data_IF_062933559560
#
_entry.id   IF_062933559560
#
_cell.length_a   1.000
_cell.length_b   1.000
_cell.length_c   1.000
_cell.angle_alpha   90.00
_cell.angle_beta   90.00
_cell.angle_gamma   90.00
#
_symmetry.space_group_name_H-M   'P 1'
#
loop_
_entity.id
_entity.type
_entity.pdbx_description
1 polymer ?
#
# COMPACT_ATOMS: atom_id res chain seq x y z
N UNK A 1 -39.33 -32.10 2.48
CA UNK A 1 -38.14 -32.15 2.18
C UNK A 1 -37.50 -30.50 2.16
N UNK A 2 -38.46 -29.55 2.23
CA UNK A 2 -37.91 -28.30 1.84
C UNK A 2 -37.40 -27.37 3.43
N UNK A 3 -38.91 -27.65 4.05
CA UNK A 3 -38.55 -26.92 5.32
C UNK A 3 -37.02 -26.91 6.13
N UNK A 4 -36.62 -28.20 6.36
CA UNK A 4 -35.24 -29.20 6.62
C UNK A 4 -33.87 -27.94 6.55
N UNK A 5 -33.77 -27.74 4.87
CA UNK A 5 -33.13 -27.34 4.20
C UNK A 5 -32.57 -25.42 5.22
N UNK A 6 -33.82 -24.54 4.88
CA UNK A 6 -34.23 -23.37 5.12
C UNK A 6 -33.90 -23.27 6.61
N UNK A 7 -34.59 -23.85 7.22
CA UNK A 7 -34.12 -23.69 8.70
C UNK A 7 -32.27 -23.39 9.35
N UNK A 8 -31.92 -24.66 8.69
CA UNK A 8 -30.38 -24.64 8.75
C UNK A 8 -29.86 -23.79 8.29
N UNK A 9 -29.84 -22.96 6.92
CA UNK A 9 -29.62 -21.28 6.55
C UNK A 9 -29.65 -20.19 7.08
N UNK A 10 -30.69 -20.42 7.41
CA UNK A 10 -31.27 -19.19 8.36
C UNK A 10 -30.84 -19.14 9.64
N UNK A 11 -30.50 -20.31 10.61
CA UNK A 11 -29.53 -20.47 11.47
C UNK A 11 -28.33 -20.18 11.19
N UNK A 12 -27.63 -20.21 10.46
CA UNK A 12 -26.27 -20.01 9.62
C UNK A 12 -26.39 -18.68 9.27
N UNK A 13 -27.20 -17.87 8.93
CA UNK A 13 -27.24 -16.47 8.59
C UNK A 13 -27.77 -15.51 9.71
N UNK A 14 -28.46 -16.24 10.35
CA UNK A 14 -28.44 -15.32 12.22
C UNK A 14 -26.98 -15.53 12.67
N UNK A 15 -26.31 -16.71 13.20
CA UNK A 15 -24.89 -16.36 13.61
C UNK A 15 -23.83 -15.68 12.81
N UNK A 16 -23.88 -15.66 11.38
CA UNK A 16 -23.21 -14.95 10.62
C UNK A 16 -23.24 -13.92 10.55
N UNK A 17 -24.43 -12.87 10.84
CA UNK A 17 -25.10 -11.75 11.41
C UNK A 17 -24.69 -11.36 12.23
N UNK A 18 -25.25 -12.16 13.90
CA UNK A 18 -24.75 -11.96 15.53
C UNK A 18 -23.10 -11.46 15.15
N UNK A 19 -21.92 -12.30 14.68
CA UNK A 19 -21.05 -12.05 14.31
C UNK A 19 -20.31 -10.75 13.90
N UNK A 20 -21.08 -10.71 12.94
CA UNK A 20 -20.88 -8.99 12.17
C UNK A 20 -21.28 -7.93 12.89
N UNK A 21 -22.26 -8.37 13.49
CA UNK A 21 -22.33 -7.15 14.85
C UNK A 21 -21.87 -6.91 16.03
N UNK A 22 -21.09 -8.12 16.42
CA UNK A 22 -20.68 -7.95 17.76
C UNK A 22 -18.97 -7.09 17.09
N UNK A 23 -18.49 -8.00 15.91
CA UNK A 23 -17.37 -7.14 15.13
C UNK A 23 -17.58 -5.97 15.07
N UNK A 24 -18.60 -5.41 14.59
CA UNK A 24 -18.38 -3.94 14.31
C UNK A 24 -19.03 -2.94 15.57
N UNK A 25 -19.35 -3.59 16.39
CA UNK A 25 -18.99 -3.00 18.03
C UNK A 25 -18.08 -2.92 18.40
N UNK A 26 -16.88 -4.19 18.82
CA UNK A 26 -15.86 -4.20 19.02
C UNK A 26 -15.10 -3.39 17.98
N UNK A 27 -15.15 -3.29 16.95
CA UNK A 27 -14.10 -1.96 16.51
C UNK A 27 -14.54 -0.65 16.80
N UNK A 28 -15.94 -0.06 16.79
CA UNK A 28 -16.35 0.85 17.07
C UNK A 28 -15.67 1.47 18.46
N UNK A 29 -15.70 0.18 19.49
CA UNK A 29 -15.45 0.17 21.01
C UNK A 29 -14.36 0.68 21.28
N UNK A 30 -13.14 0.11 20.47
CA UNK A 30 -11.98 -0.08 20.17
C UNK A 30 -11.46 1.51 19.42
N UNK A 31 -12.22 1.69 18.67
CA UNK A 31 -12.16 3.28 17.79
C UNK A 31 -12.14 4.56 18.70
N UNK A 32 -13.42 4.03 19.83
CA UNK A 32 -13.86 4.99 20.44
C UNK A 32 -12.50 5.40 21.90
N UNK A 33 -12.31 4.06 22.33
CA UNK A 33 -11.03 4.10 23.24
C UNK A 33 -9.65 4.72 23.13
N UNK A 34 -9.49 4.45 21.66
CA UNK A 34 -8.40 4.90 21.28
C UNK A 34 -8.68 6.63 20.79
N UNK A 35 -9.19 7.09 20.11
CA UNK A 35 -9.88 8.84 20.62
C UNK A 35 -9.65 9.15 21.72
N UNK A 36 -10.35 8.89 22.97
CA UNK A 36 -10.48 8.65 24.48
C UNK A 36 -9.02 9.00 24.67
N UNK A 37 -8.19 8.03 24.23
CA UNK A 37 -6.96 8.11 24.91
C UNK A 37 -5.62 9.20 24.19
N UNK A 38 -6.23 9.80 23.26
CA UNK A 38 -5.18 10.97 22.65
C UNK A 38 -5.16 11.92 23.17
N UNK A 39 -3.09 12.49 23.46
CA UNK A 39 -3.70 13.61 24.37
C UNK A 39 -2.73 14.44 23.64
N UNK A 40 -2.51 15.73 23.84
CA UNK A 40 -1.62 16.81 23.92
C UNK A 40 -0.11 16.41 23.99
N UNK A 41 -0.26 16.23 25.42
CA UNK A 41 0.90 15.82 26.24
C UNK A 41 2.22 14.50 25.61
N UNK A 42 1.45 13.98 24.75
CA UNK A 42 2.41 12.61 24.46
C UNK A 42 2.52 12.94 22.80
N UNK A 43 2.06 13.84 22.51
CA UNK A 43 2.04 14.60 20.50
C UNK A 43 1.12 13.08 20.02
N UNK A 44 0.30 12.34 20.57
CA UNK A 44 -0.29 11.63 20.04
C UNK A 44 -1.66 12.30 19.63
N UNK A 45 -1.91 12.97 19.74
CA UNK A 45 -3.34 13.66 18.92
C UNK A 45 -2.93 14.34 17.58
N UNK A 46 -1.90 15.30 17.85
CA UNK A 46 -0.69 15.72 16.70
C UNK A 46 -0.44 14.71 15.55
N UNK A 47 0.23 13.69 15.79
CA UNK A 47 0.23 12.46 15.25
C UNK A 47 -1.05 11.84 14.28
N UNK A 48 -1.65 10.90 14.97
CA UNK A 48 -2.76 10.91 14.29
C UNK A 48 -3.60 11.45 13.73
N UNK A 49 -3.58 13.43 13.81
CA UNK A 49 -3.86 13.96 12.89
C UNK A 49 -3.52 14.42 11.84
N UNK A 50 -2.03 14.19 11.94
CA UNK A 50 -1.09 14.14 10.69
C UNK A 50 -1.11 13.03 10.03
N UNK A 51 -1.36 11.60 10.17
CA UNK A 51 -1.75 10.47 9.65
C UNK A 51 -2.93 10.91 8.79
N UNK A 52 -4.03 11.18 9.57
CA UNK A 52 -5.50 11.15 8.65
C UNK A 52 -5.17 12.46 7.42
N UNK A 53 -5.03 13.39 7.71
CA UNK A 53 -4.59 14.09 6.95
C UNK A 53 -3.33 14.02 5.94
N UNK A 54 -2.65 12.96 5.54
CA UNK A 54 -1.65 12.61 5.09
C UNK A 54 -1.92 12.50 3.64
N UNK A 55 -2.02 13.12 2.80
CA UNK A 55 -2.53 12.64 1.88
C UNK A 55 -1.44 12.33 0.94
N UNK A 56 -1.36 10.97 0.31
CA UNK A 56 -0.61 10.24 -0.57
C UNK A 56 -0.88 11.09 -2.05
N UNK A 57 0.27 11.41 -2.18
CA UNK A 57 0.68 12.10 -3.83
C UNK A 57 -0.11 10.69 -4.55
N UNK A 58 -0.57 11.21 -5.51
CA UNK A 58 -0.93 9.83 -6.60
C UNK A 58 0.65 9.82 -7.27
N UNK A 59 1.08 8.24 -7.47
CA UNK A 59 2.35 8.42 -7.96
C UNK A 59 2.44 8.94 -9.21
N UNK A 60 3.53 9.65 -9.63
CA UNK A 60 3.29 10.79 -10.54
C UNK A 60 3.09 9.58 -11.74
N UNK A 61 2.63 9.79 -12.88
CA UNK A 61 1.70 8.92 -14.19
C UNK A 61 3.46 9.12 -14.86
N UNK A 62 3.80 7.83 -15.20
CA UNK A 62 5.04 7.63 -15.77
C UNK A 62 4.78 7.96 -17.42
N UNK A 63 5.53 8.60 -18.16
CA UNK A 63 5.82 8.87 -19.44
C UNK A 63 6.33 7.94 -20.12
N UNK A 64 6.24 7.25 -21.38
CA UNK A 64 7.28 7.08 -22.13
C UNK A 64 7.61 7.54 -23.35
N UNK A 65 8.71 7.00 -23.69
CA UNK A 65 9.95 8.10 -24.58
C UNK A 65 9.01 8.42 -25.99
N UNK A 66 8.24 8.10 -26.42
CA UNK A 66 7.28 8.05 -27.56
C UNK A 66 5.80 9.22 -27.11
N UNK A 67 6.07 9.86 -25.88
CA UNK A 67 5.18 11.14 -25.22
C UNK A 67 4.06 10.27 -24.91
N UNK A 68 3.39 9.20 -24.85
CA UNK A 68 2.47 8.20 -24.20
C UNK A 68 2.26 8.06 -23.20
N UNK A 69 1.45 7.60 -22.36
CA UNK A 69 1.30 7.55 -20.64
C UNK A 69 0.94 6.01 -20.77
N UNK A 70 1.73 5.75 -19.41
CA UNK A 70 1.72 4.36 -19.22
C UNK A 70 0.18 4.07 -18.29
N UNK A 71 0.21 2.75 -19.11
CA UNK A 71 -1.69 2.46 -18.18
C UNK A 71 -1.86 1.36 -17.29
N UNK A 72 -0.71 0.44 -17.37
CA UNK A 72 -0.80 -0.73 -16.63
C UNK A 72 0.09 -0.66 -15.37
N UNK A 73 -0.01 -1.71 -14.55
CA UNK A 73 1.60 -1.97 -13.50
C UNK A 73 2.48 -2.54 -14.03
N UNK A 74 2.17 -3.51 -14.94
CA UNK A 74 3.03 -4.05 -15.96
C UNK A 74 4.06 -3.41 -16.76
N UNK A 75 3.43 -2.54 -17.34
CA UNK A 75 4.08 -1.60 -18.56
C UNK A 75 4.77 -0.72 -17.63
N UNK A 76 4.45 -0.16 -16.83
CA UNK A 76 5.66 0.59 -15.41
C UNK A 76 6.38 -0.01 -14.84
N UNK A 77 6.21 -1.44 -15.00
CA UNK A 77 7.65 -2.09 -14.48
C UNK A 77 8.95 -2.76 -15.68
N UNK A 78 7.90 -2.67 -16.40
CA UNK A 78 8.87 -2.81 -18.10
C UNK A 78 9.85 -1.53 -18.30
N UNK A 79 8.87 -0.19 -18.21
CA UNK A 79 9.58 0.79 -18.38
C UNK A 79 10.79 1.14 -17.18
N UNK A 80 10.81 0.62 -15.93
CA UNK A 80 11.56 0.96 -15.36
C UNK A 80 12.61 -0.04 -15.13
N UNK A 81 12.51 -0.75 -15.59
CA UNK A 81 13.59 -2.25 -15.84
C UNK A 81 14.48 -1.73 -17.12
N UNK A 82 13.90 -1.45 -18.19
CA UNK A 82 14.59 -0.39 -19.81
C UNK A 82 15.45 0.89 -18.67
N UNK A 83 14.67 1.90 -18.26
CA UNK A 83 15.52 2.68 -17.72
C UNK A 83 16.54 1.90 -16.83
N UNK A 84 16.20 1.17 -15.78
CA UNK A 84 17.62 1.09 -15.22
C UNK A 84 18.74 0.24 -15.76
N UNK A 85 18.12 -0.75 -16.89
CA UNK A 85 19.30 -1.44 -17.39
C UNK A 85 20.24 -0.26 -18.64
N UNK A 86 19.43 0.70 -19.19
CA UNK A 86 20.32 2.09 -19.35
C UNK A 86 21.01 2.56 -18.98
N UNK A 87 20.60 2.71 -17.85
CA UNK A 87 21.72 3.75 -16.77
C UNK A 87 22.78 2.58 -16.02
N UNK A 88 22.38 1.44 -15.65
CA UNK A 88 23.35 0.52 -15.31
C UNK A 88 24.35 -0.12 -16.31
N UNK A 89 24.66 0.89 -17.10
CA UNK A 89 26.00 0.08 -18.29
C UNK A 89 27.11 -0.01 -17.55
N UNK A 90 28.34 -0.76 -18.09
CA UNK A 90 29.53 -1.11 -16.93
C UNK A 90 30.18 0.36 -18.18
N UNK A 91 30.99 1.02 -17.59
CA UNK A 91 31.72 2.21 -18.03
C UNK A 91 32.99 1.33 -18.97
N UNK A 92 32.55 1.86 -20.13
CA UNK A 92 33.57 1.37 -21.30
C UNK A 92 34.96 1.43 -20.26
N UNK A 93 35.86 0.35 -20.43
CA UNK A 93 36.50 0.56 -19.76
C UNK A 93 37.83 1.11 -20.41
N UNK A 94 37.96 2.09 -20.12
CA UNK A 94 39.04 2.69 -20.95
C UNK A 94 38.95 4.49 -20.34
N UNK A 95 38.81 4.67 -18.95
CA UNK A 95 39.71 5.92 -18.93
C UNK A 95 41.34 5.39 -18.45
N UNK A 96 42.00 6.06 -18.99
CA UNK A 96 43.71 5.77 -19.01
C UNK A 96 44.51 6.08 -17.83
N UNK A 97 43.24 6.83 -16.88
CA UNK A 97 44.06 7.50 -15.97
C UNK A 97 43.97 6.50 -14.79
N UNK A 98 43.45 4.75 -14.46
CA UNK A 98 43.62 3.92 -13.58
C UNK A 98 44.34 2.91 -14.37
N UNK A 99 45.06 3.23 -15.29
CA UNK A 99 45.91 1.77 -15.88
C UNK A 99 46.68 1.85 -14.90
N UNK A 100 46.84 1.18 -13.69
CA UNK A 100 47.74 0.31 -13.36
C UNK A 100 49.45 0.89 -13.22
N UNK A 101 49.57 1.32 -12.18
CA UNK A 101 51.54 1.62 -11.63
C UNK A 101 51.50 0.59 -11.49
N UNK A 102 52.60 -0.56 -11.57
CA UNK A 102 53.33 -1.27 -11.24
C UNK A 102 54.46 -0.96 -10.60
N UNK A 103 54.89 -0.91 -9.26
CA UNK A 103 55.74 -0.75 -8.42
C UNK A 103 57.36 -1.57 -9.00
#
# INVERSE_FOLDING_TARGET
MVAHKISNRQHYEQMAQELRTELSSFRSDTYNSYIISLSTHDRSLWDSTKHLLRSHPAPSPLRHPDNSWTRSDEDKAHMFANHLRSVFQPSPESDPLHARTPG
#
